data_IF_520512103856
#
_entry.id   IF_520512103856
#
_cell.length_a   1.000
_cell.length_b   1.000
_cell.length_c   1.000
_cell.angle_alpha   90.00
_cell.angle_beta   90.00
_cell.angle_gamma   90.00
#
_symmetry.space_group_name_H-M   'P 1'
#
loop_
_entity.id
_entity.type
_entity.pdbx_description
1 polymer ?
#
# COMPACT_ATOMS: atom_id res chain seq x y z
N UNK A 1 -20.96 26.11 7.30
CA UNK A 1 -20.00 25.17 7.49
C UNK A 1 -20.38 23.89 6.67
N UNK A 2 -19.71 23.56 5.70
CA UNK A 2 -19.94 21.82 5.21
C UNK A 2 -19.21 21.37 6.05
N UNK A 3 -19.95 20.51 7.10
CA UNK A 3 -19.61 19.67 8.08
C UNK A 3 -19.15 18.67 7.27
N UNK A 4 -18.11 18.09 7.52
CA UNK A 4 -17.63 16.64 6.60
C UNK A 4 -17.81 15.53 6.81
N UNK A 5 -18.69 14.93 6.20
CA UNK A 5 -19.16 13.65 6.09
C UNK A 5 -18.17 12.36 5.80
N UNK A 6 -17.80 11.75 7.16
CA UNK A 6 -17.47 10.62 6.92
C UNK A 6 -17.92 9.38 5.66
N UNK A 7 -18.86 9.28 5.33
CA UNK A 7 -19.34 9.05 4.43
C UNK A 7 -18.99 9.00 2.86
N UNK A 8 -18.15 10.39 2.83
CA UNK A 8 -17.95 11.00 1.11
C UNK A 8 -16.58 10.72 0.56
N UNK A 9 -16.78 9.63 0.00
CA UNK A 9 -15.60 9.31 -0.10
C UNK A 9 -15.50 9.92 -1.86
N UNK A 10 -14.94 11.01 -2.88
CA UNK A 10 -14.40 11.38 -3.76
C UNK A 10 -15.82 11.29 -4.57
N UNK A 11 -17.65 10.91 -3.78
CA UNK A 11 -18.38 10.41 -5.56
C UNK A 11 -18.88 9.22 -5.82
N UNK A 12 -17.92 8.40 -4.67
CA UNK A 12 -17.96 7.05 -4.93
C UNK A 12 -19.04 6.21 -4.02
N UNK A 13 -19.47 6.77 -2.87
CA UNK A 13 -20.38 6.43 -1.52
C UNK A 13 -20.43 5.16 -1.79
N UNK A 14 -21.65 5.72 -2.51
CA UNK A 14 -22.68 4.18 -2.92
C UNK A 14 -22.35 3.04 -3.31
N UNK A 15 -20.70 3.29 -4.56
CA UNK A 15 -20.68 2.27 -5.01
C UNK A 15 -19.91 1.42 -4.13
N UNK A 16 -19.11 2.00 -2.68
CA UNK A 16 -18.14 1.82 -1.96
C UNK A 16 -19.04 0.67 -0.89
N UNK A 17 -20.36 1.46 -0.48
CA UNK A 17 -20.96 1.17 0.53
C UNK A 17 -22.37 -0.01 0.32
N UNK A 18 -22.53 -0.56 -1.25
CA UNK A 18 -22.95 -1.01 -1.98
C UNK A 18 -22.19 -2.68 -1.75
N UNK A 19 -21.19 -2.34 -2.36
CA UNK A 19 -20.18 -3.54 -2.31
C UNK A 19 -18.52 -3.32 -1.82
N UNK A 20 -18.72 -3.14 -0.21
CA UNK A 20 -17.43 -3.20 0.48
C UNK A 20 -16.51 -4.63 0.48
N UNK A 21 -17.27 -5.46 0.04
CA UNK A 21 -16.62 -6.16 -0.72
C UNK A 21 -14.82 -6.51 -1.48
N UNK A 22 -15.30 -5.04 -2.77
CA UNK A 22 -13.96 -4.81 -3.47
C UNK A 22 -13.08 -4.38 -2.47
N UNK A 23 -12.85 -3.14 -1.53
CA UNK A 23 -12.17 -2.74 -0.73
C UNK A 23 -11.25 -4.22 0.00
N UNK A 24 -11.56 -4.59 0.17
CA UNK A 24 -11.02 -6.38 0.82
C UNK A 24 -10.45 -7.03 -0.42
N UNK A 25 -10.70 -6.72 -1.58
CA UNK A 25 -9.87 -7.56 -2.72
C UNK A 25 -8.69 -6.32 -3.13
N UNK A 26 -9.12 -5.13 -3.41
CA UNK A 26 -8.06 -3.91 -3.54
C UNK A 26 -7.07 -3.85 -2.77
N UNK A 27 -7.52 -4.29 -1.30
CA UNK A 27 -6.26 -4.23 -0.32
C UNK A 27 -5.27 -4.86 -0.22
N UNK A 28 -5.59 -5.84 -1.38
CA UNK A 28 -4.48 -7.52 -1.56
C UNK A 28 -4.18 -7.06 -2.81
N UNK A 29 -4.74 -6.99 -3.84
CA UNK A 29 -4.90 -6.91 -5.18
C UNK A 29 -4.15 -5.53 -5.72
N UNK A 30 -4.11 -4.53 -5.04
CA UNK A 30 -3.34 -2.97 -5.66
C UNK A 30 -1.80 -2.98 -5.09
N UNK A 31 -1.40 -3.72 -3.52
CA UNK A 31 0.27 -3.86 -3.45
C UNK A 31 0.37 -4.50 -4.43
N UNK A 32 -0.09 -6.01 -4.65
CA UNK A 32 0.81 -7.05 -5.62
C UNK A 32 1.21 -6.66 -6.73
N UNK A 33 -0.02 -5.58 -7.23
CA UNK A 33 0.03 -5.45 -9.03
C UNK A 33 1.26 -4.16 -8.59
N UNK A 34 1.35 -3.47 -8.00
CA UNK A 34 2.62 -2.28 -7.48
C UNK A 34 3.72 -3.28 -7.51
N UNK A 35 4.17 -4.56 -6.08
CA UNK A 35 5.05 -4.91 -6.34
C UNK A 35 5.56 -5.61 -7.52
N UNK A 36 4.77 -5.76 -8.13
CA UNK A 36 5.00 -6.81 -9.63
C UNK A 36 5.40 -5.52 -10.86
N UNK A 37 4.93 -4.72 -10.49
CA UNK A 37 5.71 -3.49 -11.48
C UNK A 37 6.72 -3.01 -11.25
N UNK A 38 6.79 -2.48 -9.75
CA UNK A 38 8.31 -2.19 -9.76
C UNK A 38 9.37 -2.88 -9.56
N UNK A 39 9.21 -4.26 -9.44
CA UNK A 39 10.33 -5.25 -9.68
C UNK A 39 10.57 -5.05 -10.95
N UNK A 40 8.97 -5.06 -11.97
CA UNK A 40 9.74 -5.57 -13.48
C UNK A 40 10.21 -3.97 -13.88
N UNK A 41 10.01 -2.52 -13.33
CA UNK A 41 10.59 -0.89 -13.82
C UNK A 41 12.12 -1.01 -12.85
N UNK A 42 12.47 -1.72 -11.79
CA UNK A 42 13.56 -2.05 -10.79
C UNK A 42 14.15 -2.91 -12.18
N UNK A 43 14.22 -4.02 -12.57
CA UNK A 43 15.35 -4.56 -13.47
C UNK A 43 15.25 -3.90 -15.09
N UNK A 44 14.58 -3.23 -15.60
CA UNK A 44 14.59 -2.18 -16.72
C UNK A 44 15.38 -1.51 -16.32
N UNK A 45 15.69 -0.50 -14.79
CA UNK A 45 16.84 0.36 -14.53
C UNK A 45 18.09 -0.37 -14.38
N UNK A 46 17.96 -1.55 -14.17
CA UNK A 46 19.19 -2.15 -13.78
C UNK A 46 20.09 -2.26 -14.87
N UNK A 47 19.10 -2.78 -16.37
CA UNK A 47 19.62 -3.01 -17.24
C UNK A 47 20.14 -1.78 -17.92
N UNK A 48 20.00 -0.74 -17.35
CA UNK A 48 20.37 0.74 -18.23
C UNK A 48 21.65 1.62 -16.63
N UNK A 49 21.92 0.87 -16.02
CA UNK A 49 22.57 1.11 -14.73
C UNK A 49 21.97 2.67 -14.46
N UNK A 50 20.72 2.42 -14.04
CA UNK A 50 19.98 3.81 -13.42
C UNK A 50 19.56 3.73 -11.56
N UNK A 51 19.90 3.85 -11.03
CA UNK A 51 19.33 3.44 -9.58
C UNK A 51 18.79 4.27 -9.10
N UNK A 52 17.06 4.09 -9.23
CA UNK A 52 15.83 4.87 -8.04
C UNK A 52 15.66 4.81 -7.35
N UNK A 53 15.89 5.59 -6.18
CA UNK A 53 15.81 5.32 -4.81
C UNK A 53 13.93 5.27 -4.33
N UNK A 54 13.31 5.99 -5.44
CA UNK A 54 11.66 6.11 -5.51
C UNK A 54 11.13 4.48 -6.07
N UNK A 55 11.39 4.00 -6.75
CA UNK A 55 11.53 2.17 -6.85
C UNK A 55 11.49 1.46 -5.67
N UNK A 56 12.23 1.61 -4.96
CA UNK A 56 12.83 0.98 -4.10
C UNK A 56 12.00 1.07 -2.78
N UNK A 57 11.59 2.49 -2.22
CA UNK A 57 10.87 2.83 -2.20
C UNK A 57 8.75 2.49 -1.91
N UNK A 58 8.99 2.28 -3.50
CA UNK A 58 7.56 1.93 -3.53
C UNK A 58 7.61 -0.12 -3.60
N UNK A 59 8.87 -0.41 -4.13
CA UNK A 59 8.38 -1.65 -3.43
C UNK A 59 8.45 -2.33 -2.12
N UNK A 60 9.20 -1.34 -1.15
CA UNK A 60 9.11 -1.68 0.10
C UNK A 60 7.44 -1.99 0.35
N UNK A 61 7.18 0.05 0.25
CA UNK A 61 5.47 0.39 0.64
C UNK A 61 4.70 -1.07 -0.51
N UNK A 62 4.79 -1.48 -1.27
CA UNK A 62 3.89 -2.41 -1.80
C UNK A 62 4.21 -3.96 -0.73
N UNK A 63 4.97 -4.17 -1.14
CA UNK A 63 5.67 -5.38 0.28
C UNK A 63 4.92 -5.11 1.40
N UNK A 64 4.87 -4.10 2.15
CA UNK A 64 4.62 -3.91 3.46
C UNK A 64 2.89 -3.76 3.71
N UNK A 65 1.97 -3.12 2.60
CA UNK A 65 1.28 -3.14 2.36
C UNK A 65 0.19 -4.46 2.20
N UNK A 66 0.77 -5.39 1.57
CA UNK A 66 0.30 -6.82 1.99
C UNK A 66 -0.18 -7.56 3.18
N UNK A 67 0.76 -6.95 4.08
CA UNK A 67 0.61 -7.74 5.25
C UNK A 67 -0.05 -6.49 6.40
N UNK A 68 0.60 -5.66 6.33
CA UNK A 68 -0.34 -4.15 7.06
C UNK A 68 -1.56 -3.66 6.70
N UNK A 69 -1.91 -3.19 5.24
CA UNK A 69 -2.94 -2.86 4.92
C UNK A 69 -3.65 -4.22 4.40
N UNK A 70 -3.96 -5.24 3.84
CA UNK A 70 -4.66 -6.25 3.42
C UNK A 70 -5.13 -6.82 4.50
N UNK A 71 -4.47 -7.14 5.82
CA UNK A 71 -4.93 -7.39 7.48
C UNK A 71 -5.66 -6.59 8.08
N UNK A 72 -4.94 -5.59 7.92
CA UNK A 72 -6.36 -4.63 8.83
C UNK A 72 -7.58 -4.31 8.01
N UNK A 73 -7.45 -4.48 6.68
CA UNK A 73 -8.69 -4.17 5.60
C UNK A 73 -9.62 -5.17 6.00
N UNK A 74 -8.87 -6.79 6.33
CA UNK A 74 -9.66 -7.98 6.19
C UNK A 74 -10.55 -7.76 7.62
N UNK A 75 -9.63 -7.14 8.86
CA UNK A 75 -10.04 -7.43 10.00
C UNK A 75 -11.53 -6.46 9.82
N UNK A 76 -11.46 -5.05 9.64
CA UNK A 76 -12.31 -3.70 9.56
C UNK A 76 -13.61 -4.39 8.77
N UNK A 77 -13.44 -5.18 7.43
CA UNK A 77 -14.61 -5.91 6.98
C UNK A 77 -15.06 -6.97 7.54
N UNK A 78 -14.37 -7.42 8.27
CA UNK A 78 -15.10 -8.50 9.08
C UNK A 78 -15.99 -8.07 10.45
N UNK A 79 -15.66 -6.86 10.74
CA UNK A 79 -16.07 -5.98 11.73
C UNK A 79 -17.53 -5.20 10.69
N UNK A 80 -17.92 -5.44 10.24
CA UNK A 80 -18.84 -5.06 9.43
C UNK A 80 -19.23 -3.40 9.10
N UNK A 81 -17.47 -2.79 8.88
CA UNK A 81 -17.16 -1.71 8.74
C UNK A 81 -17.71 -1.07 7.19
N UNK A 82 -18.19 0.43 7.04
CA UNK A 82 -18.69 0.12 5.47
C UNK A 82 -18.01 0.76 4.88
N UNK A 83 -17.50 0.11 3.39
CA UNK A 83 -16.83 0.38 2.26
C UNK A 83 -16.22 2.02 2.51
N UNK A 84 -16.61 2.57 2.80
CA UNK A 84 -16.02 3.69 2.41
C UNK A 84 -15.06 4.06 3.24
N UNK A 85 -15.49 4.18 4.67
CA UNK A 85 -14.57 3.82 5.91
C UNK A 85 -13.68 2.87 6.05
N UNK A 86 -13.64 1.61 4.74
CA UNK A 86 -12.55 0.99 4.50
C UNK A 86 -11.58 1.98 3.55
N UNK A 87 -11.79 2.22 2.59
CA UNK A 87 -11.47 2.94 1.86
C UNK A 87 -10.60 4.05 2.41
N UNK A 88 -11.03 4.84 3.24
CA UNK A 88 -10.45 5.68 3.88
C UNK A 88 -9.25 5.15 5.08
N UNK A 89 -9.70 4.14 5.38
CA UNK A 89 -8.61 3.56 6.41
C UNK A 89 -7.36 2.64 5.81
N UNK A 90 -7.65 2.55 4.23
CA UNK A 90 -6.84 1.62 3.57
C UNK A 90 -5.49 3.25 2.84
N UNK A 91 -6.53 4.14 2.84
CA UNK A 91 -5.63 5.36 2.00
C UNK A 91 -4.52 5.85 3.21
N UNK A 92 -4.85 5.74 4.21
CA UNK A 92 -4.32 6.37 5.31
C UNK A 92 -3.03 5.52 5.51
N UNK A 93 -3.05 4.33 5.71
CA UNK A 93 -2.43 3.03 6.26
C UNK A 93 -1.16 3.52 4.93
N UNK A 94 -1.79 3.21 3.91
CA UNK A 94 -0.82 3.58 2.42
C UNK A 94 0.09 4.87 2.42
N UNK A 95 -0.56 5.76 2.79
CA UNK A 95 0.40 7.22 3.04
C UNK A 95 1.06 6.91 4.09
N UNK A 96 0.60 6.13 5.16
CA UNK A 96 1.27 6.15 6.10
C UNK A 96 2.71 5.40 6.01
N UNK A 97 2.71 3.88 5.60
CA UNK A 97 3.37 3.02 5.10
C UNK A 97 4.33 3.66 3.85
N UNK A 98 4.20 4.45 2.81
CA UNK A 98 4.77 5.15 1.86
C UNK A 98 5.81 6.40 2.89
N UNK A 99 5.46 7.15 3.50
CA UNK A 99 6.16 7.73 4.59
C UNK A 99 7.50 7.19 5.16
N UNK A 100 6.78 6.02 5.57
CA UNK A 100 7.82 5.14 6.70
C UNK A 100 8.87 4.58 5.49
N UNK A 101 8.39 4.37 4.75
CA UNK A 101 9.26 3.55 4.02
C UNK A 101 10.38 4.43 3.25
N UNK A 102 9.81 5.88 2.88
CA UNK A 102 10.57 7.20 2.30
C UNK A 102 11.69 7.63 3.27
N UNK A 103 10.72 7.89 4.49
CA UNK A 103 12.30 8.13 5.64
C UNK A 103 13.10 7.21 5.98
N UNK A 104 12.78 5.91 5.97
CA UNK A 104 13.50 4.77 6.50
C UNK A 104 14.35 3.87 5.33
N UNK A 105 14.06 3.93 3.98
CA UNK A 105 14.45 3.24 2.97
C UNK A 105 15.76 2.57 2.83
N UNK A 106 16.79 3.66 3.25
CA UNK A 106 18.36 3.59 3.16
C UNK A 106 18.53 2.69 4.55
N UNK A 107 18.03 2.64 5.94
CA UNK A 107 17.75 1.58 6.65
C UNK A 107 17.05 0.64 6.56
N UNK A 108 16.25 0.07 5.96
CA UNK A 108 15.13 -1.21 5.17
C UNK A 108 16.54 -1.70 4.47
N UNK A 109 16.88 -0.84 3.14
CA UNK A 109 17.84 -1.34 2.46
C UNK A 109 19.24 -2.03 2.63
N UNK A 110 20.04 -1.33 3.91
CA UNK A 110 20.87 -1.74 5.09
C UNK A 110 20.31 -3.05 5.05
N UNK A 111 19.22 -3.83 6.67
CA UNK A 111 19.64 -4.22 6.50
C UNK A 111 18.74 -5.83 6.00
N UNK A 112 18.01 -5.41 4.44
CA UNK A 112 17.97 -6.60 3.83
C UNK A 112 19.80 -7.20 3.23
N UNK A 113 20.61 -5.96 2.76
CA UNK A 113 21.59 -6.43 2.03
C UNK A 113 22.48 -6.94 3.07
N UNK A 114 22.82 -6.91 4.99
CA UNK A 114 23.26 -7.15 6.07
C UNK A 114 23.10 -8.74 5.91
N UNK A 115 21.61 -9.19 5.86
CA UNK A 115 21.01 -10.58 6.02
C UNK A 115 21.81 -12.07 4.41
N UNK A 116 22.19 -10.66 3.85
CA UNK A 116 22.57 -11.71 2.39
C UNK A 116 24.02 -12.03 2.96
N UNK A 117 24.58 -10.80 3.42
CA UNK A 117 26.19 -12.03 3.45
C UNK A 117 26.13 -12.68 4.37
N UNK A 118 25.26 -12.96 5.50
CA UNK A 118 25.39 -14.04 6.57
C UNK A 118 24.92 -15.34 6.21
N UNK A 119 24.50 -15.50 4.81
CA UNK A 119 24.03 -17.00 4.75
C UNK A 119 24.79 -16.92 3.51
#
# INVERSE_FOLDING_TARGET
>A
MMEFDFNTFFGYETLLNEKPDRMLIISFLLPVGLLLLSLFINFLLEKWHWKSYLIKVVLYTSFLLIFFGGFTISLLYFMGVSGVKLAYCYSIITIGMFFFCLLNGKTITKMILEQKSSS
#
